data_IF_536323701896
#
_entry.id   IF_536323701896
#
_cell.length_a   1.000
_cell.length_b   1.000
_cell.length_c   1.000
_cell.angle_alpha   90.00
_cell.angle_beta   90.00
_cell.angle_gamma   90.00
#
_symmetry.space_group_name_H-M   'P 1'
#
loop_
_entity.id
_entity.type
_entity.pdbx_description
1 polymer ?
#
# COMPACT_ATOMS: atom_id res chain seq x y z
N UNK A 1 7.14 -7.74 -6.81
CA UNK A 1 6.18 -8.99 -7.39
C UNK A 1 7.33 -9.88 -7.01
N UNK A 2 6.85 -11.18 -7.60
CA UNK A 2 7.71 -12.43 -7.07
C UNK A 2 8.10 -12.97 -5.88
N UNK A 3 7.94 -12.05 -4.76
CA UNK A 3 8.57 -12.41 -3.44
C UNK A 3 7.93 -13.45 -2.78
N UNK A 4 8.28 -14.53 -1.93
CA UNK A 4 7.71 -15.31 -1.05
C UNK A 4 7.72 -14.98 0.31
N UNK A 5 8.36 -13.93 0.55
CA UNK A 5 8.31 -13.38 1.64
C UNK A 5 8.53 -11.82 1.88
N UNK A 6 8.10 -11.09 3.10
CA UNK A 6 8.44 -9.50 3.42
C UNK A 6 8.63 -10.22 4.70
N UNK A 7 9.86 -8.99 5.23
CA UNK A 7 10.10 -8.96 6.86
C UNK A 7 8.63 -8.40 7.33
N UNK A 8 9.12 -8.67 8.75
CA UNK A 8 7.42 -8.09 9.49
C UNK A 8 7.83 -6.63 9.73
N UNK A 9 8.72 -5.70 9.34
CA UNK A 9 9.35 -4.60 9.74
C UNK A 9 9.87 -4.13 8.24
N UNK A 10 9.30 -4.46 7.12
CA UNK A 10 9.38 -4.20 5.45
C UNK A 10 8.05 -3.45 5.12
N UNK A 11 7.90 -3.12 4.03
CA UNK A 11 7.18 -2.50 3.06
C UNK A 11 8.07 -2.51 2.08
N UNK A 12 7.09 -2.14 0.71
CA UNK A 12 7.42 -0.96 -0.68
C UNK A 12 6.14 -0.40 -0.32
N UNK A 13 7.10 1.15 -0.98
CA UNK A 13 6.80 2.82 -1.22
C UNK A 13 6.59 2.84 -2.32
N UNK A 14 5.54 2.89 -2.95
CA UNK A 14 5.45 3.09 -4.44
C UNK A 14 4.88 4.81 -4.64
N UNK A 15 5.62 5.55 -5.30
CA UNK A 15 5.83 7.07 -5.81
C UNK A 15 5.41 7.25 -7.22
N UNK A 16 4.25 8.25 -7.25
CA UNK A 16 3.51 8.34 -8.39
C UNK A 16 4.07 9.87 -9.04
N UNK A 17 3.45 10.36 -10.29
CA UNK A 17 4.12 11.74 -10.31
C UNK A 17 2.92 12.36 -10.26
N UNK A 18 1.86 12.02 -10.53
CA UNK A 18 0.44 12.49 -10.14
C UNK A 18 -0.38 12.15 -9.24
N UNK A 19 -0.76 12.93 -8.46
CA UNK A 19 -2.52 12.33 -7.67
C UNK A 19 -3.62 12.08 -8.25
N UNK A 20 -3.43 10.92 -8.54
CA UNK A 20 -4.81 10.42 -9.58
C UNK A 20 -5.15 9.13 -8.17
N UNK A 21 -6.89 8.29 -9.09
CA UNK A 21 -6.95 7.01 -8.67
C UNK A 21 -6.04 6.29 -8.78
N UNK A 22 -5.34 5.75 -7.89
CA UNK A 22 -4.39 4.91 -8.29
C UNK A 22 -5.01 3.34 -8.09
N UNK A 23 -4.30 2.42 -8.49
CA UNK A 23 -5.10 1.08 -8.42
C UNK A 23 -3.96 -0.01 -8.67
N UNK A 24 -3.54 -1.24 -8.17
CA UNK A 24 -2.73 -2.36 -7.76
C UNK A 24 -3.93 -3.52 -7.90
N UNK A 25 -2.99 -4.73 -8.99
CA UNK A 25 -3.24 -6.14 -8.93
C UNK A 25 -2.39 -6.75 -7.85
N UNK A 26 -2.52 -7.94 -7.46
CA UNK A 26 -1.88 -8.82 -7.02
C UNK A 26 -1.05 -9.99 -7.58
N UNK A 27 -0.99 -9.91 -9.19
CA UNK A 27 -1.13 -10.50 -10.32
C UNK A 27 0.74 -10.80 -10.10
N UNK A 28 1.25 -11.73 -9.70
CA UNK A 28 2.32 -13.05 -9.47
C UNK A 28 3.34 -12.05 -8.13
N UNK A 29 1.48 -11.73 -7.13
CA UNK A 29 2.46 -11.61 -5.41
C UNK A 29 1.96 -13.24 -4.76
N UNK A 30 2.61 -13.67 -4.14
CA UNK A 30 2.26 -14.36 -3.63
C UNK A 30 2.34 -14.58 -2.23
N UNK A 31 2.53 -13.50 -1.09
CA UNK A 31 2.35 -13.10 -0.14
C UNK A 31 0.87 -11.95 0.01
N UNK A 32 -0.21 -12.16 0.68
CA UNK A 32 -1.32 -10.99 1.03
C UNK A 32 -0.77 -9.87 1.77
N UNK A 33 -1.23 -8.95 1.56
CA UNK A 33 -0.81 -7.76 2.00
C UNK A 33 -1.85 -7.02 2.27
N UNK A 34 -1.74 -5.88 3.26
CA UNK A 34 -2.16 -4.36 3.18
C UNK A 34 -1.94 -3.64 2.00
N UNK A 35 -2.75 -2.77 1.59
CA UNK A 35 -2.30 -1.90 0.81
C UNK A 35 -2.85 -0.64 1.52
N UNK A 36 -1.83 0.47 1.48
CA UNK A 36 -2.32 1.69 2.11
C UNK A 36 -2.30 2.50 0.71
N UNK A 37 -3.18 3.53 0.65
CA UNK A 37 -3.41 4.18 -0.85
C UNK A 37 -3.09 5.67 0.46
N UNK A 38 -2.26 6.51 -0.17
CA UNK A 38 -1.67 7.78 0.40
C UNK A 38 -2.16 8.89 -0.15
N UNK A 39 -2.66 10.22 -0.27
CA UNK A 39 -2.63 11.27 -0.80
C UNK A 39 -1.05 12.28 -0.45
N UNK A 40 -1.28 13.32 -1.48
CA UNK A 40 -0.41 14.35 -1.79
C UNK A 40 0.01 14.78 -0.05
N UNK A 41 -0.94 15.01 0.65
CA UNK A 41 -0.97 15.30 2.12
C UNK A 41 -0.48 14.23 2.91
N UNK A 42 0.62 13.18 2.43
CA UNK A 42 0.57 11.96 3.64
C UNK A 42 -0.10 11.49 4.30
N UNK A 43 -2.06 11.26 4.40
CA UNK A 43 -2.96 10.98 4.77
C UNK A 43 -3.35 9.73 4.15
N UNK A 44 -3.61 8.69 4.98
CA UNK A 44 -4.14 7.08 4.26
C UNK A 44 -5.19 7.76 3.82
N UNK A 45 -5.86 7.23 2.67
CA UNK A 45 -7.56 7.60 2.23
C UNK A 45 -7.98 6.25 1.84
N UNK A 46 -7.31 5.01 1.81
CA UNK A 46 -7.99 3.58 1.85
C UNK A 46 -6.72 2.90 2.55
N UNK A 47 -7.47 1.77 2.74
CA UNK A 47 -7.28 0.88 3.11
C UNK A 47 -7.35 -0.62 2.58
N UNK A 48 -6.96 -1.41 2.20
CA UNK A 48 -7.15 -2.78 1.29
C UNK A 48 -6.71 -3.65 2.56
N UNK A 49 -7.44 -4.26 3.36
CA UNK A 49 -6.82 -5.53 4.14
C UNK A 49 -6.55 -6.71 3.36
N UNK A 50 -5.66 -7.71 4.46
CA UNK A 50 -5.75 -8.92 3.94
C UNK A 50 -6.12 -9.26 1.67
N UNK A 51 -5.25 -8.63 1.12
CA UNK A 51 -5.27 -8.63 -0.33
C UNK A 51 -4.80 -9.81 -0.77
N UNK A 52 -5.51 -10.64 -1.13
CA UNK A 52 -5.87 -11.95 -1.99
C UNK A 52 -4.44 -12.28 -3.16
N UNK A 53 -3.34 -13.32 -2.97
CA UNK A 53 -2.51 -13.62 -3.55
C UNK A 53 -3.15 -13.82 -4.97
N UNK A 54 -2.26 -13.64 -6.13
CA UNK A 54 -2.12 -14.26 -7.47
C UNK A 54 -3.44 -13.77 -8.12
N UNK A 55 -4.53 -12.44 -7.20
CA UNK A 55 -5.70 -12.39 -7.92
C UNK A 55 -5.43 -10.82 -9.19
N UNK A 56 -6.60 -11.00 -9.95
CA UNK A 56 -6.33 -10.00 -11.24
C UNK A 56 -7.17 -8.76 -11.00
N UNK A 57 -8.01 -8.88 -9.62
CA UNK A 57 -9.03 -7.68 -10.01
C UNK A 57 -8.14 -6.35 -9.69
N UNK A 58 -8.72 -5.45 -9.62
CA UNK A 58 -8.03 -3.85 -9.19
C UNK A 58 -8.97 -3.66 -7.67
N UNK A 59 -7.49 -3.64 -6.78
CA UNK A 59 -7.61 -3.06 -5.78
C UNK A 59 -7.44 -1.15 -5.75
N UNK A 60 -8.28 -0.01 -5.75
CA UNK A 60 -8.20 1.03 -6.26
C UNK A 60 -8.72 1.69 -5.16
N UNK A 61 -7.74 2.99 -4.99
CA UNK A 61 -7.97 4.16 -4.08
C UNK A 61 -9.62 4.41 -4.09
N UNK A 62 -10.50 4.88 -3.32
CA UNK A 62 -11.52 6.07 -3.18
C UNK A 62 -11.39 7.32 -3.40
N UNK A 63 -10.36 7.92 -3.12
CA UNK A 63 -10.16 8.79 -3.64
C UNK A 63 -8.65 9.22 -4.00
N UNK A 64 -8.18 10.53 -5.17
CA UNK A 64 -7.13 10.44 -5.89
C UNK A 64 -5.66 10.45 -4.16
N UNK A 65 -4.88 8.64 -5.00
CA UNK A 65 -3.29 8.70 -4.25
C UNK A 65 -2.16 9.28 -4.89
N UNK A 66 -1.08 9.87 -4.12
CA UNK A 66 0.13 10.30 -4.81
C UNK A 66 0.87 9.00 -4.61
N UNK A 67 0.83 8.14 -3.65
CA UNK A 67 1.75 7.01 -2.65
C UNK A 67 0.55 5.80 -2.86
N UNK A 68 1.35 4.73 -2.50
CA UNK A 68 0.83 3.32 -2.21
C UNK A 68 1.87 2.36 -1.57
N UNK A 69 1.58 2.38 -0.19
CA UNK A 69 2.39 1.43 0.73
C UNK A 69 1.78 -0.06 0.98
N UNK A 70 2.49 -1.14 0.68
CA UNK A 70 2.40 -2.59 0.99
C UNK A 70 3.29 -2.96 2.15
N UNK A 71 2.34 -3.67 2.43
CA UNK A 71 2.85 -4.03 4.01
C UNK A 71 2.01 -5.37 4.28
N UNK A 72 2.97 -6.63 4.86
CA UNK A 72 2.46 -7.70 5.67
C UNK A 72 1.01 -7.44 5.62
N UNK A 73 0.16 -8.52 4.98
CA UNK A 73 -0.99 -8.66 5.71
C UNK A 73 -1.56 -8.59 7.12
N UNK A 74 -2.49 -7.98 7.59
CA UNK A 74 -2.72 -7.80 9.01
C UNK A 74 -1.87 -6.92 9.70
N UNK A 75 -0.74 -6.11 9.41
CA UNK A 75 -0.19 -5.27 9.62
C UNK A 75 -0.92 -4.17 10.82
N UNK A 76 -1.68 -3.71 9.34
CA UNK A 76 -2.52 -2.31 9.95
C UNK A 76 -3.64 -2.46 10.79
N UNK A 77 -4.46 -4.24 11.03
CA UNK A 77 -5.12 -4.18 12.34
C UNK A 77 -3.92 -4.53 13.86
N UNK A 78 -2.28 -4.83 13.48
CA UNK A 78 -1.72 -5.33 14.46
C UNK A 78 -1.18 -3.51 15.33
N UNK A 79 -0.91 -3.03 14.45
CA UNK A 79 -0.74 -1.28 14.88
C UNK A 79 -1.97 -0.75 14.89
N UNK A 80 -3.49 -0.84 14.62
CA UNK A 80 -4.38 -0.13 14.72
C UNK A 80 -4.44 1.08 13.94
N UNK A 81 -3.42 0.95 12.66
CA UNK A 81 -3.59 1.83 11.43
C UNK A 81 -5.26 1.74 11.23
N UNK A 82 -5.69 3.03 10.89
CA UNK A 82 -7.01 3.62 9.97
C UNK A 82 -6.53 4.92 8.92
N UNK A 83 -7.82 4.80 8.18
CA UNK A 83 -7.94 5.88 7.03
C UNK A 83 -7.85 7.25 8.18
N UNK A 84 -7.23 8.16 7.64
CA UNK A 84 -7.12 9.61 8.70
C UNK A 84 -5.40 9.80 9.13
N UNK A 85 -5.03 8.56 8.89
CA UNK A 85 -3.53 8.68 9.74
C UNK A 85 -2.45 8.99 8.96
N UNK A 86 -1.95 9.28 8.84
CA UNK A 86 -0.43 9.94 8.47
C UNK A 86 1.08 8.76 8.63
N UNK A 87 1.41 9.10 7.18
CA UNK A 87 2.87 8.49 6.84
C UNK A 87 3.94 9.83 7.19
N UNK A 88 4.90 9.54 7.33
CA UNK A 88 6.33 10.46 7.15
C UNK A 88 7.19 9.47 6.40
N UNK A 89 8.03 9.68 5.65
CA UNK A 89 9.15 9.00 4.83
C UNK A 89 10.19 10.01 4.28
N UNK A 90 11.72 9.71 4.19
CA UNK A 90 12.43 10.82 3.15
C UNK A 90 12.92 9.64 2.16
N UNK A 91 12.44 10.49 1.56
CA UNK A 91 13.08 9.95 -0.38
C UNK A 91 14.64 10.31 -0.17
N UNK A 92 15.44 9.57 0.05
CA UNK A 92 17.16 9.54 -0.33
C UNK A 92 17.51 9.57 -2.00
N UNK A 93 17.65 11.07 -2.41
CA UNK A 93 18.40 11.08 -3.75
C UNK A 93 19.85 10.07 -3.47
N UNK A 94 19.94 8.95 -4.25
CA UNK A 94 21.79 9.07 -4.84
C UNK A 94 21.79 9.44 -5.85
#
# INVERSE_FOLDING_TARGET
MYRKSLPADAGMLFVFDEEEIQGFWMKNTYIPLDMLFVNADNEIITIHTNTAPLKEWNYASTRPALYVVEVNAGYCAQKQITEGDKIIFELSSH
#
